data_IF_370693899600
#
_entry.id   IF_370693899600
#
_cell.length_a   1.000
_cell.length_b   1.000
_cell.length_c   1.000
_cell.angle_alpha   90.00
_cell.angle_beta   90.00
_cell.angle_gamma   90.00
#
_symmetry.space_group_name_H-M   'P 1'
#
loop_
_entity.id
_entity.type
_entity.pdbx_description
1 polymer ?
#
# COMPACT_ATOMS: atom_id res chain seq x y z
N UNK A 1 -46.84 -18.33 1.30
CA UNK A 1 -46.14 -17.61 1.81
C UNK A 1 -45.00 -16.32 1.49
N UNK A 2 -45.29 -15.67 1.28
CA UNK A 2 -44.43 -14.20 0.61
C UNK A 2 -43.47 -14.04 1.05
N UNK A 3 -42.06 -14.00 0.60
CA UNK A 3 -41.16 -13.57 1.02
C UNK A 3 -40.37 -12.03 1.37
N UNK A 4 -41.14 -11.26 2.23
CA UNK A 4 -41.49 -9.56 1.76
C UNK A 4 -39.79 -9.73 1.42
N UNK A 5 -39.34 -9.00 0.39
CA UNK A 5 -37.86 -8.60 0.76
C UNK A 5 -38.23 -7.16 0.93
N UNK A 6 -37.76 -6.81 2.44
CA UNK A 6 -37.42 -5.09 2.89
C UNK A 6 -36.51 -4.73 2.00
N UNK A 7 -36.30 -4.25 1.04
CA UNK A 7 -35.32 -2.93 -0.10
C UNK A 7 -35.55 -2.32 1.11
N UNK A 8 -34.15 -2.38 2.13
CA UNK A 8 -33.81 -1.26 2.13
C UNK A 8 -33.55 0.08 1.58
N UNK A 9 -34.50 0.87 2.34
CA UNK A 9 -34.45 2.80 2.06
C UNK A 9 -33.26 3.55 1.85
N UNK A 10 -32.68 3.54 0.86
CA UNK A 10 -31.79 4.89 0.68
C UNK A 10 -31.41 5.67 1.75
N UNK A 11 -32.52 6.24 2.54
CA UNK A 11 -32.75 6.80 3.94
C UNK A 11 -32.14 6.53 5.02
N UNK A 12 -32.17 5.41 4.96
CA UNK A 12 -31.44 4.73 6.21
C UNK A 12 -30.09 4.59 6.34
N UNK A 13 -29.63 4.30 5.35
CA UNK A 13 -27.86 4.59 4.66
C UNK A 13 -27.65 6.25 5.31
N UNK A 14 -28.22 7.02 4.80
CA UNK A 14 -27.64 8.27 5.10
C UNK A 14 -27.79 8.62 6.37
N UNK A 15 -28.93 8.19 7.41
CA UNK A 15 -29.08 7.84 9.09
C UNK A 15 -27.65 7.48 9.67
N UNK A 16 -27.56 6.52 8.87
CA UNK A 16 -26.15 5.74 9.45
C UNK A 16 -24.84 6.55 9.67
N UNK A 17 -24.75 7.47 8.83
CA UNK A 17 -24.15 8.44 8.16
C UNK A 17 -24.18 9.82 9.33
N UNK A 18 -25.34 9.84 9.35
CA UNK A 18 -25.63 11.22 10.20
C UNK A 18 -25.81 11.23 11.51
N UNK A 19 -25.15 10.32 12.39
CA UNK A 19 -24.69 10.07 13.50
C UNK A 19 -23.58 10.99 13.89
N UNK A 20 -23.08 11.83 14.53
CA UNK A 20 -22.28 12.79 14.52
C UNK A 20 -21.60 12.30 15.24
N UNK A 21 -21.27 11.34 16.39
CA UNK A 21 -20.25 10.22 16.59
C UNK A 21 -19.88 9.41 15.40
N UNK A 22 -19.91 9.08 14.60
CA UNK A 22 -19.44 7.88 13.45
C UNK A 22 -18.90 9.17 12.42
N UNK A 23 -19.25 10.37 11.99
CA UNK A 23 -18.75 11.49 11.76
C UNK A 23 -17.08 11.69 12.21
N UNK A 24 -17.37 11.71 13.50
CA UNK A 24 -15.88 12.36 14.01
C UNK A 24 -14.79 11.19 13.85
N UNK A 25 -15.22 10.08 14.25
CA UNK A 25 -14.25 8.73 13.86
C UNK A 25 -13.57 8.67 12.43
N UNK A 26 -14.94 8.99 11.16
CA UNK A 26 -14.27 8.91 10.61
C UNK A 26 -13.12 10.13 9.96
N UNK A 27 -13.48 10.94 10.61
CA UNK A 27 -12.69 12.54 10.48
C UNK A 27 -11.03 12.40 11.13
N UNK A 28 -11.31 11.79 12.44
CA UNK A 28 -10.17 11.57 13.23
C UNK A 28 -9.06 10.20 12.37
N UNK A 29 -9.78 9.56 11.94
CA UNK A 29 -9.05 7.97 11.33
C UNK A 29 -8.27 8.87 10.24
N UNK A 30 -9.04 9.96 9.02
CA UNK A 30 -8.69 10.30 8.19
C UNK A 30 -6.92 11.54 8.86
N UNK A 31 -7.26 12.37 9.62
CA UNK A 31 -6.15 12.78 10.03
C UNK A 31 -4.91 12.25 10.43
N UNK A 32 -5.57 10.82 11.08
CA UNK A 32 -4.11 10.16 11.67
C UNK A 32 -3.20 9.52 10.15
N UNK A 33 -4.19 9.10 9.51
CA UNK A 33 -3.54 8.70 8.14
C UNK A 33 -2.60 9.91 7.27
N UNK A 34 -3.60 10.94 7.60
CA UNK A 34 -2.47 12.16 7.22
C UNK A 34 -1.27 12.60 7.24
N UNK A 35 -1.14 12.25 9.12
CA UNK A 35 -0.27 12.63 9.82
C UNK A 35 0.95 11.69 9.88
N UNK A 36 0.69 10.41 9.22
CA UNK A 36 1.55 9.23 8.84
C UNK A 36 2.43 9.60 8.03
N UNK A 37 2.03 9.54 6.60
CA UNK A 37 2.02 10.39 5.58
C UNK A 37 2.82 11.54 5.08
N UNK A 38 2.03 12.10 6.13
CA UNK A 38 3.12 13.40 6.15
C UNK A 38 4.55 13.25 7.21
N UNK A 39 4.58 12.53 8.03
CA UNK A 39 5.83 11.77 8.44
C UNK A 39 6.74 11.26 7.29
N UNK A 40 5.48 10.37 6.61
CA UNK A 40 6.65 9.89 5.45
C UNK A 40 7.20 10.11 4.83
N UNK A 41 6.72 11.66 4.17
CA UNK A 41 7.13 12.60 3.60
C UNK A 41 8.09 13.34 3.36
N UNK A 42 8.40 13.88 4.84
CA UNK A 42 9.49 14.63 5.34
C UNK A 42 10.43 13.57 5.46
N UNK A 43 10.43 11.94 6.33
CA UNK A 43 11.40 11.29 6.18
C UNK A 43 11.89 10.95 4.42
N UNK A 44 11.36 10.82 3.66
CA UNK A 44 11.94 10.32 2.01
C UNK A 44 12.03 11.64 1.29
N UNK A 45 11.82 13.06 2.31
CA UNK A 45 12.17 13.92 1.17
C UNK A 45 13.61 14.49 0.52
N UNK A 46 14.20 14.24 1.33
CA UNK A 46 16.14 14.22 0.95
C UNK A 46 16.10 13.17 -0.17
N UNK A 47 15.39 12.46 -0.87
CA UNK A 47 15.99 11.02 -1.57
C UNK A 47 14.94 11.08 -2.47
N UNK A 48 14.03 11.92 -2.72
CA UNK A 48 12.82 12.19 -3.70
C UNK A 48 13.45 11.74 -5.51
N UNK A 49 14.75 12.49 -5.83
CA UNK A 49 15.12 12.74 -7.24
C UNK A 49 15.84 11.63 -6.97
N UNK A 50 16.22 10.65 -6.34
CA UNK A 50 17.12 9.50 -6.20
C UNK A 50 16.01 7.95 -6.88
N UNK A 51 17.08 7.48 -7.49
CA UNK A 51 16.81 5.98 -7.62
C UNK A 51 16.08 5.39 -6.80
N UNK A 52 15.24 4.02 -6.75
CA UNK A 52 14.77 3.12 -5.27
C UNK A 52 15.78 1.81 -5.87
N UNK A 53 16.29 1.26 -5.06
CA UNK A 53 16.85 0.03 -4.22
C UNK A 53 16.28 -0.92 -5.62
N UNK A 54 17.36 -1.48 -6.72
CA UNK A 54 16.59 -2.12 -7.42
C UNK A 54 16.22 -3.81 -7.11
N UNK A 55 16.47 -3.95 -5.69
CA UNK A 55 15.75 -5.13 -5.02
C UNK A 55 14.60 -4.44 -4.03
N UNK A 56 15.05 -3.83 -3.60
CA UNK A 56 14.03 -3.64 -2.59
C UNK A 56 12.94 -2.69 -2.28
N UNK A 57 13.45 -1.18 -2.99
CA UNK A 57 12.86 -0.13 -2.93
C UNK A 57 13.54 0.80 -2.33
N UNK A 58 14.20 0.70 -1.03
CA UNK A 58 14.69 2.07 0.14
C UNK A 58 15.29 2.79 -0.78
N UNK A 59 15.18 4.05 -0.14
CA UNK A 59 15.73 5.56 -0.60
C UNK A 59 16.95 6.05 -0.63
N UNK A 60 17.50 5.35 0.40
CA UNK A 60 18.91 5.96 0.35
C UNK A 60 19.91 4.89 -0.61
N UNK A 61 20.37 5.31 -1.47
CA UNK A 61 20.98 4.47 -2.51
C UNK A 61 22.18 4.55 -3.10
N UNK A 62 23.15 4.02 -3.65
CA UNK A 62 24.54 4.43 -4.39
C UNK A 62 24.01 3.69 -6.15
N UNK A 63 24.83 4.45 -6.86
CA UNK A 63 24.92 3.64 -8.30
C UNK A 63 26.31 2.77 -8.23
N UNK A 64 25.50 1.78 -8.80
CA UNK A 64 26.96 0.34 -8.95
C UNK A 64 27.14 0.15 -10.13
N UNK A 65 28.15 0.30 -11.23
CA UNK A 65 28.59 -0.52 -12.61
C UNK A 65 28.07 -2.42 -12.64
N UNK A 66 26.82 -2.54 -13.31
CA UNK A 66 26.65 -3.69 -13.42
C UNK A 66 26.38 -3.97 -14.79
N UNK A 67 27.20 -5.33 -15.35
CA UNK A 67 26.68 -5.51 -16.91
C UNK A 67 25.07 -6.12 -16.80
N UNK A 68 24.16 -5.69 -17.68
CA UNK A 68 23.02 -6.07 -18.17
C UNK A 68 23.16 -6.95 -19.71
N UNK A 69 22.67 -8.44 -19.33
CA UNK A 69 22.66 -9.30 -20.55
C UNK A 69 21.57 -9.25 -21.19
N UNK A 70 21.73 -9.49 -22.36
CA UNK A 70 20.03 -9.34 -23.29
C UNK A 70 19.60 -10.20 -22.88
N UNK A 71 18.24 -11.35 -23.15
CA UNK A 71 17.51 -12.52 -23.37
C UNK A 71 17.76 -12.18 -24.78
N UNK A 72 19.05 -12.62 -25.63
CA UNK A 72 18.98 -13.19 -27.05
C UNK A 72 19.05 -14.84 -27.01
N UNK A 73 18.15 -15.69 -28.15
CA UNK A 73 18.31 -16.50 -28.72
C UNK A 73 19.79 -17.38 -28.53
N UNK A 74 20.76 -16.01 -29.45
CA UNK A 74 21.19 -16.58 -30.34
C UNK A 74 22.91 -16.39 -29.90
N UNK A 75 23.20 -15.02 -29.18
CA UNK A 75 24.75 -14.64 -28.39
C UNK A 75 24.34 -14.12 -27.42
N UNK A 76 24.24 -14.19 -26.64
CA UNK A 76 24.56 -13.27 -24.95
C UNK A 76 25.21 -11.67 -25.61
N UNK A 77 25.01 -10.81 -25.89
CA UNK A 77 25.23 -9.59 -25.60
C UNK A 77 25.19 -9.07 -23.99
N UNK A 78 25.99 -8.22 -23.77
CA UNK A 78 26.75 -7.38 -22.23
C UNK A 78 26.47 -6.27 -22.44
N UNK A 79 25.88 -5.12 -21.61
CA UNK A 79 26.12 -3.66 -21.78
C UNK A 79 26.37 -3.29 -20.45
N UNK A 80 27.15 -2.61 -20.39
CA UNK A 80 27.24 -1.80 -18.82
C UNK A 80 26.11 -0.70 -18.61
N UNK A 81 25.20 -0.97 -17.39
CA UNK A 81 24.35 -0.51 -16.98
C UNK A 81 24.81 0.40 -15.57
N UNK A 82 24.23 1.32 -15.08
CA UNK A 82 24.34 1.74 -13.47
C UNK A 82 22.64 1.03 -13.27
N UNK A 83 22.80 0.46 -11.98
CA UNK A 83 21.60 0.57 -11.16
C UNK A 83 22.30 0.69 -9.85
N UNK A 84 21.12 1.03 -9.15
CA UNK A 84 21.39 2.01 -7.70
C UNK A 84 20.81 0.66 -6.87
N UNK A 85 21.77 0.29 -5.55
CA UNK A 85 21.57 -0.37 -4.46
C UNK A 85 21.76 0.52 -3.10
N UNK A 86 20.55 -0.14 -2.36
CA UNK A 86 20.82 0.13 -1.01
C UNK A 86 22.32 -0.37 -0.31
N UNK A 87 22.66 0.05 0.88
CA UNK A 87 23.89 -0.05 1.55
C UNK A 87 23.55 -2.01 1.83
N UNK A 88 22.85 -2.36 2.35
CA UNK A 88 22.35 -4.05 2.37
C UNK A 88 22.83 -4.71 1.62
N UNK A 89 22.55 -4.71 -0.18
CA UNK A 89 22.06 -4.94 -0.96
C UNK A 89 23.70 -4.74 -1.83
N UNK A 90 24.28 -3.51 -1.51
CA UNK A 90 25.67 -3.22 -2.46
C UNK A 90 26.67 -4.54 -2.55
N UNK A 91 26.73 -4.84 -1.05
CA UNK A 91 27.53 -6.19 -0.66
C UNK A 91 27.11 -7.67 -2.16
N UNK A 92 25.85 -7.86 -1.80
CA UNK A 92 26.17 -8.61 -2.95
C UNK A 92 25.14 -8.35 -4.41
N UNK A 93 25.33 -6.81 -4.88
CA UNK A 93 25.17 -6.38 -5.91
C UNK A 93 25.71 -7.63 -7.20
N UNK A 94 24.55 -8.18 -7.75
CA UNK A 94 25.17 -9.40 -8.82
C UNK A 94 25.93 -7.88 -9.95
N UNK A 95 27.23 -8.69 -10.89
CA UNK A 95 27.77 -8.07 -11.67
C UNK A 95 27.43 -7.79 -13.14
N UNK A 96 26.24 -9.17 -12.98
CA UNK A 96 25.46 -9.24 -14.59
C UNK A 96 23.94 -9.46 -13.69
N UNK A 97 23.58 -8.84 -14.59
CA UNK A 97 21.79 -8.42 -14.10
C UNK A 97 21.06 -8.94 -15.55
N UNK A 98 19.92 -9.92 -15.50
CA UNK A 98 19.12 -9.81 -16.59
C UNK A 98 18.10 -9.16 -17.04
N UNK A 99 17.19 -8.59 -16.07
CA UNK A 99 16.22 -7.61 -15.82
C UNK A 99 16.80 -6.36 -15.24
N UNK A 100 16.51 -5.34 -16.13
CA UNK A 100 16.79 -3.90 -15.48
C UNK A 100 15.42 -3.14 -14.85
N UNK A 101 15.11 -2.38 -13.76
CA UNK A 101 14.35 -2.19 -13.00
C UNK A 101 14.19 -0.75 -14.22
N UNK A 102 12.37 -0.15 -14.17
CA UNK A 102 12.44 0.62 -15.46
C UNK A 102 12.83 2.04 -14.85
N UNK A 103 13.06 2.71 -15.69
CA UNK A 103 13.85 3.97 -15.72
C UNK A 103 12.60 4.91 -15.39
N UNK A 104 11.63 4.74 -15.59
CA UNK A 104 10.64 5.80 -14.59
C UNK A 104 10.22 5.38 -13.35
N UNK A 105 10.72 4.58 -12.76
CA UNK A 105 10.75 4.46 -11.13
C UNK A 105 11.71 5.16 -10.74
N UNK A 106 10.98 5.57 -9.60
CA UNK A 106 11.73 6.47 -8.85
C UNK A 106 11.11 6.71 -7.40
N UNK A 107 11.61 7.35 -6.19
CA UNK A 107 11.29 7.06 -4.63
C UNK A 107 10.35 8.24 -5.03
N UNK A 108 9.89 9.56 -5.78
CA UNK A 108 8.70 9.90 -5.78
C UNK A 108 7.39 8.93 -6.06
N UNK A 109 7.70 8.56 -7.26
CA UNK A 109 6.69 7.53 -7.65
C UNK A 109 5.99 6.93 -6.60
N UNK A 110 6.94 6.14 -6.14
CA UNK A 110 6.72 4.83 -5.34
C UNK A 110 6.56 5.51 -3.99
N UNK A 111 6.58 6.76 -3.32
CA UNK A 111 5.86 7.41 -2.47
C UNK A 111 4.29 7.62 -2.48
N UNK A 112 3.75 7.81 -4.11
CA UNK A 112 2.60 8.17 -4.38
C UNK A 112 1.79 6.84 -4.68
N UNK A 113 2.19 5.89 -5.20
CA UNK A 113 1.58 4.60 -4.90
C UNK A 113 1.44 4.16 -3.50
N UNK A 114 2.45 4.21 -2.71
CA UNK A 114 2.02 4.03 -1.20
C UNK A 114 0.69 4.86 -0.47
N UNK A 115 0.69 6.09 -1.18
CA UNK A 115 -0.21 7.01 -0.65
C UNK A 115 -1.95 6.57 -1.13
N UNK A 116 -1.84 6.06 -2.82
CA UNK A 116 -2.97 5.73 -3.52
C UNK A 116 -3.27 4.40 -2.86
N UNK A 117 -2.02 3.67 -2.48
CA UNK A 117 -2.54 2.15 -2.16
C UNK A 117 -3.22 2.55 -0.80
N UNK A 118 -2.72 3.52 0.43
CA UNK A 118 -3.15 3.59 1.86
C UNK A 118 -4.48 4.43 1.80
N UNK A 119 -4.99 5.55 0.95
CA UNK A 119 -6.39 5.92 0.34
C UNK A 119 -7.30 5.10 -0.25
N UNK A 120 -6.92 3.91 -1.15
CA UNK A 120 -7.41 2.99 -1.72
C UNK A 120 -7.94 1.89 -0.62
N UNK A 121 -7.50 1.31 0.01
CA UNK A 121 -7.27 0.89 1.35
C UNK A 121 -7.89 1.24 2.57
N UNK A 122 -8.30 2.38 2.69
CA UNK A 122 -9.31 3.28 3.78
C UNK A 122 -10.66 3.50 2.68
N UNK A 123 -10.79 3.53 1.79
CA UNK A 123 -12.13 3.44 1.32
C UNK A 123 -12.88 2.16 0.77
N UNK A 124 -11.81 1.11 0.73
CA UNK A 124 -12.11 -0.34 0.83
C UNK A 124 -12.75 -0.63 2.12
N UNK A 125 -11.82 -0.43 2.85
CA UNK A 125 -12.20 -0.62 4.60
C UNK A 125 -13.51 -0.42 4.90
N UNK A 126 -13.05 0.84 5.10
CA UNK A 126 -14.64 1.65 5.25
C UNK A 126 -16.01 1.43 4.65
N UNK A 127 -15.92 0.95 2.68
CA UNK A 127 -17.14 0.38 2.58
C UNK A 127 -17.66 -1.01 2.82
N UNK A 128 -16.28 -1.81 3.45
CA UNK A 128 -16.54 -3.11 4.05
C UNK A 128 -17.19 -3.22 5.32
N UNK A 129 -16.90 -2.13 5.93
CA UNK A 129 -17.40 -2.04 7.62
C UNK A 129 -18.71 -1.26 7.62
N UNK A 130 -19.29 -0.66 6.69
CA UNK A 130 -21.04 -0.05 6.22
C UNK A 130 -21.49 -1.53 5.35
N UNK A 131 -21.05 -1.83 4.51
CA UNK A 131 -21.91 -2.95 3.92
C UNK A 131 -21.96 -4.23 4.87
N UNK A 132 -21.05 -4.89 5.47
CA UNK A 132 -21.34 -6.03 6.50
C UNK A 132 -22.22 -5.14 7.85
N UNK A 133 -22.20 -4.21 8.34
CA UNK A 133 -22.25 -3.37 9.13
C UNK A 133 -21.89 -3.50 10.69
N UNK A 134 -20.51 -3.53 10.43
CA UNK A 134 -20.09 -3.79 11.55
C UNK A 134 -19.60 -2.39 12.31
N UNK A 135 -18.63 -2.15 13.57
CA UNK A 135 -18.88 -1.22 14.48
C UNK A 135 -17.82 0.12 13.42
N UNK A 136 -17.48 1.20 13.24
CA UNK A 136 -16.86 2.05 12.66
C UNK A 136 -15.70 2.08 13.09
N UNK A 137 -15.78 2.13 14.92
CA UNK A 137 -14.38 2.54 15.43
C UNK A 137 -13.49 0.99 15.40
N UNK A 138 -13.73 -0.23 13.88
CA UNK A 138 -12.88 -0.79 13.32
C UNK A 138 -11.91 -0.01 12.18
N UNK A 139 -12.33 0.99 11.95
CA UNK A 139 -11.93 1.55 10.83
C UNK A 139 -11.06 2.53 11.74
N UNK A 140 -10.30 2.86 13.04
CA UNK A 140 -9.36 2.84 13.70
C UNK A 140 -7.37 1.82 13.40
N UNK A 141 -8.23 0.61 12.67
CA UNK A 141 -7.63 0.03 12.21
C UNK A 141 -6.33 0.22 10.72
N UNK A 142 -7.07 1.10 10.14
CA UNK A 142 -6.55 1.23 9.15
C UNK A 142 -5.20 2.37 8.95
N UNK A 143 -4.83 2.74 10.12
CA UNK A 143 -3.81 3.97 10.46
C UNK A 143 -2.80 2.80 11.18
N UNK A 144 -3.21 1.59 11.71
CA UNK A 144 -1.96 1.07 12.43
C UNK A 144 -1.62 -0.26 11.40
N UNK A 145 -2.54 -0.16 10.23
CA UNK A 145 -1.95 -1.09 8.96
C UNK A 145 -0.73 -0.41 8.55
N UNK A 146 -1.76 0.58 7.93
CA UNK A 146 -0.12 1.84 7.12
C UNK A 146 0.73 1.96 7.87
N UNK A 147 0.61 2.29 9.25
CA UNK A 147 1.51 2.71 9.79
C UNK A 147 2.71 1.28 10.47
N UNK A 148 1.97 0.40 10.42
CA UNK A 148 2.95 -0.80 10.80
C UNK A 148 3.83 -1.34 9.27
N UNK A 149 3.33 -1.17 7.72
CA UNK A 149 4.27 -1.42 7.00
C UNK A 149 4.84 -0.42 6.87
N UNK A 150 4.94 0.91 7.14
CA UNK A 150 5.92 1.99 7.06
C UNK A 150 6.80 1.54 8.35
N UNK A 151 7.13 0.92 9.52
CA UNK A 151 7.78 0.72 10.56
C UNK A 151 8.77 -0.61 9.85
N UNK A 152 7.87 -1.99 9.30
CA UNK A 152 8.68 -2.91 9.17
C UNK A 152 9.72 -3.00 7.78
N UNK A 153 8.44 -2.42 6.03
CA UNK A 153 9.21 -2.21 5.28
C UNK A 153 9.86 -1.03 5.05
N UNK A 154 9.66 0.20 5.81
CA UNK A 154 10.23 1.42 5.06
C UNK A 154 9.02 2.21 3.88
N UNK A 155 8.79 3.57 4.16
CA UNK A 155 7.78 3.96 3.12
C UNK A 155 7.80 3.37 1.63
N UNK A 156 8.85 3.76 1.09
CA UNK A 156 8.95 3.53 -0.50
C UNK A 156 9.19 1.81 -0.78
N UNK A 157 9.41 0.88 -0.23
CA UNK A 157 9.97 -0.19 0.53
C UNK A 157 9.39 -0.76 -0.94
N UNK A 158 9.15 -1.72 -1.84
CA UNK A 158 8.56 -3.13 -2.25
C UNK A 158 7.63 -3.97 -1.45
N UNK A 159 8.43 -4.64 -0.35
CA UNK A 159 7.75 -4.71 0.70
C UNK A 159 6.36 -3.87 1.44
N UNK A 160 6.46 -2.87 1.75
CA UNK A 160 6.17 -1.54 2.49
C UNK A 160 4.45 -1.57 1.21
N UNK A 161 4.60 -1.67 -0.41
CA UNK A 161 3.94 -1.55 -1.48
C UNK A 161 2.77 -2.79 -1.34
N UNK A 162 3.54 -3.83 -1.07
CA UNK A 162 3.10 -5.33 -1.29
C UNK A 162 2.32 -5.28 -0.09
N UNK A 163 2.76 -4.99 1.35
CA UNK A 163 1.80 -5.25 2.47
C UNK A 163 0.63 -4.35 2.18
N UNK A 164 1.09 -2.82 1.33
CA UNK A 164 -0.37 -2.22 1.59
C UNK A 164 -1.50 -2.25 0.45
N UNK A 165 -0.95 -2.87 -0.25
CA UNK A 165 -1.78 -3.16 -1.85
C UNK A 165 -2.50 -4.61 -1.29
N UNK A 166 -2.33 -5.49 -1.10
CA UNK A 166 -2.52 -6.72 -0.39
C UNK A 166 -3.49 -6.57 0.50
N UNK A 167 -3.32 -6.16 1.45
CA UNK A 167 -4.57 -5.59 2.69
C UNK A 167 -5.49 -4.83 1.69
N UNK A 168 -5.58 -4.14 0.54
CA UNK A 168 -7.02 -4.07 0.28
C UNK A 168 -7.78 -5.00 -0.29
N UNK A 169 -7.33 -6.28 -0.70
CA UNK A 169 -8.07 -7.55 -0.61
C UNK A 169 -8.11 -8.30 0.54
N UNK A 170 -7.41 -8.45 1.37
CA UNK A 170 -6.52 -9.29 2.59
C UNK A 170 -7.99 -8.70 3.79
N UNK A 171 -7.92 -7.76 3.57
CA UNK A 171 -9.24 -6.94 4.93
C UNK A 171 -10.50 -6.92 4.84
N UNK A 172 -11.06 -6.46 3.64
CA UNK A 172 -12.68 -6.69 3.23
C UNK A 172 -12.45 -8.68 3.57
N UNK A 173 -11.66 -8.96 2.67
CA UNK A 173 -12.21 -10.65 2.82
C UNK A 173 -11.98 -11.30 4.40
N UNK A 174 -10.94 -11.04 4.72
CA UNK A 174 -11.06 -11.30 6.32
C UNK A 174 -12.22 -11.15 7.05
N UNK A 175 -13.38 -9.92 7.17
CA UNK A 175 -14.08 -8.91 7.66
C UNK A 175 -15.71 -9.98 7.46
N UNK A 176 -15.45 -10.35 5.88
CA UNK A 176 -16.37 -10.89 5.04
C UNK A 176 -16.54 -12.52 5.66
N UNK A 177 -15.47 -12.99 5.96
CA UNK A 177 -15.24 -14.77 6.74
C UNK A 177 -15.49 -14.57 8.37
N UNK A 178 -15.57 -13.44 8.52
CA UNK A 178 -15.59 -13.67 9.97
C UNK A 178 -17.31 -13.49 10.21
N UNK A 179 -17.74 -12.28 9.15
CA UNK A 179 -19.43 -12.01 9.68
C UNK A 179 -20.16 -13.78 8.70
N UNK A 180 -19.56 -14.24 7.79
CA UNK A 180 -20.05 -15.32 7.98
C UNK A 180 -19.98 -16.58 8.68
N UNK A 181 -19.32 -16.55 9.66
CA UNK A 181 -18.83 -17.44 10.76
C UNK A 181 -19.95 -16.72 12.28
N UNK A 182 -20.01 -15.98 11.69
CA UNK A 182 -21.17 -14.92 13.10
C UNK A 182 -22.46 -15.27 12.77
N UNK A 183 -23.16 -16.50 12.15
CA UNK A 183 -24.27 -16.91 11.43
C UNK A 183 -25.24 -15.51 11.14
N UNK A 184 -24.55 -14.67 10.54
CA UNK A 184 -25.52 -13.39 9.91
C UNK A 184 -25.92 -14.15 8.46
N UNK A 185 -26.40 -14.78 8.55
CA UNK A 185 -27.39 -15.56 7.29
C UNK A 185 -28.28 -16.40 7.92
#
# INVERSE_FOLDING_TARGET
MEMSMRRSEPKEYIKVLSNTKKLAVIIIVIFLNLGIFVVGRIYINPYLSRKPCAVCGRPNTKAVNTLWQYEVKVLPYCKDVKLWYCKRHIRNAPEIVKEIPSAKDTIAKRYVQAVIGGVLQMVTFLYALILLRFDIKWFFMSPLLIGLAFLIGNTTSSLSLTLLFGSIAAVPGLLFYIWLKQGNI
#
